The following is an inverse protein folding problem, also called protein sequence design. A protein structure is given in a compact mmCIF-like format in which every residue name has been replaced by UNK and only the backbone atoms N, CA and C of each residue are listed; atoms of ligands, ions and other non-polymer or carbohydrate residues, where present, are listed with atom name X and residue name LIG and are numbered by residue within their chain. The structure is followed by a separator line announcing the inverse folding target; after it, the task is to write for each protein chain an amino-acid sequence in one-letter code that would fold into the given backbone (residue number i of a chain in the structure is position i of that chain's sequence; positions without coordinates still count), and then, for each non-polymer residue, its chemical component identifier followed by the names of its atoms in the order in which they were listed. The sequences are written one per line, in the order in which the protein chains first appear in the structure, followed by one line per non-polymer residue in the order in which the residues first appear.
data_IF_843783743816
#
_entry.id   IF_843783743816
#
_cell.length_a   1.000
_cell.length_b   1.000
_cell.length_c   1.000
_cell.angle_alpha   90.00
_cell.angle_beta   90.00
_cell.angle_gamma   90.00
#
_symmetry.space_group_name_H-M   'P 1'
#
loop_
_entity.id
_entity.type
_entity.pdbx_description
1 polymer ?
#
# COMPACT_ATOMS: atom_id res chain seq x y z
N UNK A 1 -18.85 18.30 -1.40
CA UNK A 1 -18.54 16.76 -1.51
C UNK A 1 -17.70 16.83 0.06
N UNK A 2 -17.75 15.85 0.78
CA UNK A 2 -16.71 15.36 1.87
C UNK A 2 -16.20 14.27 1.46
N UNK A 3 -14.96 14.54 1.98
CA UNK A 3 -13.54 13.04 1.42
C UNK A 3 -13.02 12.97 2.95
N UNK A 4 -13.31 11.95 3.53
CA UNK A 4 -12.64 11.23 4.02
C UNK A 4 -11.65 10.27 3.79
N UNK A 5 -10.79 10.48 4.20
CA UNK A 5 -9.46 10.26 3.83
C UNK A 5 -8.57 8.90 5.47
N UNK A 6 -8.62 7.76 4.94
CA UNK A 6 -8.07 7.15 6.60
C UNK A 6 -6.84 6.19 5.89
N UNK A 7 -5.98 6.13 6.49
CA UNK A 7 -4.39 5.77 6.43
C UNK A 7 -4.11 5.32 7.30
N UNK A 8 -3.25 3.67 7.30
CA UNK A 8 -1.70 3.62 8.54
C UNK A 8 -0.99 4.30 8.05
N UNK A 9 -0.43 5.31 8.37
CA UNK A 9 0.73 6.42 8.49
C UNK A 9 1.54 5.80 7.08
N UNK A 10 2.66 5.97 7.13
CA UNK A 10 3.50 5.69 6.05
C UNK A 10 4.19 3.94 6.08
N UNK A 11 3.62 3.63 6.24
CA UNK A 11 3.45 1.59 6.46
C UNK A 11 3.52 1.56 4.51
N UNK A 12 2.68 2.40 3.88
CA UNK A 12 2.58 2.53 2.62
C UNK A 12 3.16 3.98 1.83
N UNK A 13 4.44 3.79 1.51
CA UNK A 13 5.16 5.15 0.89
C UNK A 13 3.78 5.96 0.01
N UNK A 14 3.33 5.59 -0.70
CA UNK A 14 2.16 6.60 -1.60
C UNK A 14 1.19 6.81 -0.62
N UNK A 15 0.80 6.90 0.78
CA UNK A 15 0.27 7.42 1.45
C UNK A 15 0.57 8.81 1.34
N UNK A 16 1.98 9.46 1.52
CA UNK A 16 2.37 10.76 1.26
C UNK A 16 2.14 11.48 0.30
N UNK A 17 2.11 10.64 -0.86
CA UNK A 17 2.07 11.60 -2.20
C UNK A 17 0.44 11.64 -2.10
N UNK A 18 -0.43 10.50 -1.29
CA UNK A 18 -1.56 10.65 -1.84
C UNK A 18 -2.44 12.35 -0.93
N UNK A 19 -1.66 12.10 0.52
CA UNK A 19 -1.71 13.31 1.45
C UNK A 19 -1.49 14.63 0.69
N UNK A 20 -0.05 14.89 0.28
CA UNK A 20 0.45 15.92 -0.25
C UNK A 20 -0.94 16.30 -1.51
N UNK A 21 -1.30 14.97 -2.83
CA UNK A 21 -2.20 15.76 -3.50
C UNK A 21 -3.47 16.16 -3.14
N UNK A 22 -3.98 15.57 -1.84
CA UNK A 22 -4.99 16.26 -1.04
C UNK A 22 -5.34 17.29 -0.03
N UNK A 23 -3.86 17.89 0.02
CA UNK A 23 -3.71 19.42 0.33
C UNK A 23 -4.04 20.39 -0.88
N UNK A 24 -3.49 19.77 -2.16
CA UNK A 24 -3.98 20.44 -3.14
C UNK A 24 -5.21 20.77 -3.98
N UNK A 25 -6.15 20.07 -3.25
CA UNK A 25 -7.49 20.25 -3.43
C UNK A 25 -8.43 20.53 -2.08
N UNK A 26 -8.23 21.13 -0.90
CA UNK A 26 -8.57 21.66 0.37
C UNK A 26 -9.43 22.73 -0.24
N UNK A 27 -9.40 23.59 -1.20
CA UNK A 27 -9.95 24.60 -1.51
C UNK A 27 -11.48 24.58 -2.24
N UNK A 28 -11.69 22.96 -2.46
CA UNK A 28 -12.36 22.22 -4.14
C UNK A 28 -13.39 21.50 -3.08
N UNK A 29 -12.43 20.71 -2.14
CA UNK A 29 -13.26 19.59 -1.31
C UNK A 29 -13.29 19.56 0.28
N UNK A 30 -13.82 19.29 1.15
CA UNK A 30 -13.95 19.41 2.58
C UNK A 30 -13.23 18.27 2.71
N UNK A 31 -12.04 17.81 2.81
CA UNK A 31 -10.85 17.40 3.24
C UNK A 31 -10.65 16.75 4.67
N UNK A 32 -11.04 15.49 5.21
CA UNK A 32 -10.40 14.99 6.52
C UNK A 32 -9.45 14.21 5.89
N UNK A 33 -8.56 13.86 7.21
CA UNK A 33 -7.47 13.12 7.65
C UNK A 33 -7.24 12.45 8.74
N UNK A 34 -7.42 11.27 8.60
CA UNK A 34 -7.35 10.14 10.00
C UNK A 34 -6.30 9.25 9.86
N UNK A 35 -5.19 9.47 10.69
CA UNK A 35 -4.10 8.17 11.04
C UNK A 35 -4.62 7.31 11.68
N UNK A 36 -4.90 6.32 10.85
CA UNK A 36 -4.95 4.76 11.78
C UNK A 36 -4.18 4.24 12.97
N UNK A 37 -2.80 4.64 12.89
CA UNK A 37 -2.10 3.87 13.24
C UNK A 37 -2.10 3.26 14.90
N UNK A 38 -2.48 4.34 15.80
CA UNK A 38 -3.21 4.17 16.88
C UNK A 38 -4.74 4.36 17.32
N UNK A 39 -5.49 3.95 16.32
CA UNK A 39 -6.76 4.09 16.99
C UNK A 39 -7.65 2.93 16.12
N UNK A 40 -7.69 1.92 16.73
CA UNK A 40 -8.01 0.39 16.83
C UNK A 40 -9.42 0.50 16.73
N UNK A 41 -10.12 1.54 17.31
CA UNK A 41 -11.23 1.17 17.08
C UNK A 41 -11.74 1.65 15.84
N UNK A 42 -11.35 3.02 15.64
CA UNK A 42 -11.73 3.86 14.30
C UNK A 42 -11.64 2.69 12.96
N UNK A 43 -10.47 1.88 12.83
CA UNK A 43 -10.25 1.05 12.04
C UNK A 43 -10.88 0.58 11.86
N UNK A 44 -11.47 -0.72 13.21
CA UNK A 44 -12.73 -1.66 13.29
C UNK A 44 -14.12 -1.27 12.74
N UNK A 45 -14.40 0.56 12.98
CA UNK A 45 -15.61 0.86 12.59
C UNK A 45 -15.81 1.26 11.00
N UNK A 46 -14.35 1.22 10.78
CA UNK A 46 -14.33 1.81 9.05
C UNK A 46 -14.25 0.40 8.31
N UNK A 47 -14.19 -0.61 9.45
CA UNK A 47 -13.60 -2.47 8.38
C UNK A 47 -12.44 -2.30 7.62
N UNK A 48 -11.45 -1.16 8.04
CA UNK A 48 -10.27 -1.16 7.66
C UNK A 48 -9.55 -2.36 7.50
N UNK A 49 -9.21 -2.86 6.50
CA UNK A 49 -7.67 -3.65 6.14
C UNK A 49 -6.98 -3.71 5.34
N UNK A 50 -6.73 -2.64 4.87
CA UNK A 50 -5.97 -1.78 3.53
C UNK A 50 -4.97 -0.46 4.09
N UNK A 51 -3.75 -0.52 3.63
CA UNK A 51 -3.23 1.04 4.48
C UNK A 51 -3.75 2.09 3.81
N UNK A 52 -4.94 2.19 3.20
CA UNK A 52 -5.85 3.34 2.34
C UNK A 52 -7.08 2.91 2.56
N UNK A 53 -8.19 4.29 3.09
CA UNK A 53 -9.43 3.77 2.84
C UNK A 53 -9.97 5.47 2.00
N UNK A 54 -10.52 5.59 1.08
CA UNK A 54 -11.31 6.95 1.15
C UNK A 54 -12.88 6.85 1.06
N UNK A 55 -13.22 8.04 1.71
CA UNK A 55 -15.04 7.61 1.58
C UNK A 55 -15.07 8.99 1.23
N UNK A 56 -16.41 9.04 0.39
CA UNK A 56 -16.94 10.27 -0.19
C UNK A 56 -18.28 10.25 0.12
N UNK A 57 -18.76 11.48 1.25
CA UNK A 57 -19.98 11.67 2.08
C UNK A 57 -20.46 10.87 2.27
N UNK A 58 -19.81 9.62 3.40
CA UNK A 58 -20.21 8.52 3.85
C UNK A 58 -20.93 7.51 3.14
N UNK A 59 -20.78 7.68 1.68
CA UNK A 59 -21.56 6.61 0.86
C UNK A 59 -20.78 5.80 0.28
N UNK A 60 -20.03 6.44 -0.36
CA UNK A 60 -18.96 5.79 -1.05
C UNK A 60 -18.12 5.16 -0.82
N UNK A 61 -16.87 3.89 -0.69
CA UNK A 61 -15.60 3.57 -0.07
C UNK A 61 -14.92 2.98 -1.42
N UNK A 62 -13.56 3.68 -1.61
CA UNK A 62 -12.58 3.50 -2.42
C UNK A 62 -11.61 3.09 -1.91
N UNK A 63 -10.68 2.21 -2.00
CA UNK A 63 -9.52 1.20 -1.71
C UNK A 63 -7.93 1.24 -3.02
N UNK A 64 -8.25 2.18 -4.46
CA UNK A 64 -6.86 2.24 -5.04
C UNK A 64 -6.69 3.52 -4.41
N UNK A 65 -4.90 3.72 -4.71
CA UNK A 65 -4.30 4.83 -4.70
C UNK A 65 -5.12 6.60 -4.96
N UNK A 66 -5.02 6.81 -4.74
CA UNK A 66 -5.26 8.51 -4.81
C UNK A 66 -4.97 8.78 -6.24
N UNK A 67 -5.60 9.06 -7.11
CA UNK A 67 -5.38 9.99 -8.15
C UNK A 67 -5.51 11.38 -8.71
N UNK A 68 -4.73 12.12 -9.48
CA UNK A 68 -5.64 13.87 -9.55
C UNK A 68 -6.78 13.35 -10.33
N UNK A 69 -6.97 12.18 -11.08
CA UNK A 69 -8.48 12.50 -11.97
C UNK A 69 -9.65 12.00 -11.38
N UNK A 70 -9.09 10.98 -9.76
CA UNK A 70 -10.26 10.86 -8.73
C UNK A 70 -10.62 12.29 -8.13
N UNK A 71 -9.79 13.17 -7.76
CA UNK A 71 -10.03 14.66 -7.13
C UNK A 71 -10.78 15.26 -8.07
N UNK A 72 -10.25 15.48 -9.42
CA UNK A 72 -10.61 16.10 -10.60
C UNK A 72 -12.69 16.14 -10.74
N UNK A 73 -12.66 14.88 -10.58
CA UNK A 73 -14.05 13.94 -10.50
C UNK A 73 -14.94 14.75 -9.64
N UNK A 74 -14.21 14.44 -8.19
CA UNK A 74 -15.16 14.65 -6.76
C UNK A 74 -15.03 16.39 -6.90
N UNK A 75 -14.41 17.04 -7.05
CA UNK A 75 -14.01 18.54 -7.34
C UNK A 75 -15.82 18.69 -7.93
N UNK A 76 -15.82 18.25 -8.89
CA UNK A 76 -16.73 18.39 -9.60
C UNK A 76 -18.32 17.80 -9.47
N UNK A 77 -18.69 16.99 -7.96
CA UNK A 77 -19.81 16.59 -7.25
C UNK A 77 -20.24 15.21 -8.18
N UNK A 78 -19.25 14.66 -9.15
CA UNK A 78 -19.19 13.11 -9.87
C UNK A 78 -18.50 12.33 -8.42
N UNK A 79 -19.04 11.15 -8.38
CA UNK A 79 -18.61 9.81 -7.60
C UNK A 79 -17.75 9.03 -8.74
N UNK A 80 -16.31 8.86 -8.14
CA UNK A 80 -15.33 8.28 -9.17
C UNK A 80 -15.59 6.84 -9.59
N UNK A 81 -15.76 6.52 -10.54
CA UNK A 81 -15.91 4.98 -10.73
C UNK A 81 -14.81 4.38 -10.48
N UNK A 82 -14.51 3.32 -10.03
CA UNK A 82 -13.37 2.38 -10.16
C UNK A 82 -13.45 1.02 -10.89
N UNK A 83 -12.95 1.27 -11.67
CA UNK A 83 -12.41 -0.42 -12.43
C UNK A 83 -11.42 -1.55 -11.37
N UNK A 84 -11.77 -2.54 -11.23
CA UNK A 84 -11.34 -3.90 -10.48
C UNK A 84 -9.46 -3.70 -11.27
N UNK A 85 -8.56 -3.47 -10.19
CA UNK A 85 -7.28 -3.84 -10.81
C UNK A 85 -7.24 -5.36 -11.28
N UNK A 86 -6.91 -6.50 -11.92
CA UNK A 86 -6.95 -7.36 -12.40
C UNK A 86 -5.44 -7.71 -12.10
N UNK A 87 -4.66 -8.16 -11.84
CA UNK A 87 -3.16 -8.61 -11.88
C UNK A 87 -3.19 -9.30 -12.82
N UNK A 88 -2.12 -9.01 -13.92
CA UNK A 88 -1.73 -10.42 -14.70
C UNK A 88 -0.85 -11.31 -13.82
N UNK A 89 -1.07 -12.50 -13.58
CA UNK A 89 -0.37 -13.27 -12.92
C UNK A 89 0.44 -13.82 -13.61
N UNK A 90 2.33 -14.39 -14.36
CA UNK A 90 2.60 -14.86 -14.60
C UNK A 90 2.70 -16.24 -14.40
N UNK A 91 2.52 -17.21 -15.37
CA UNK A 91 2.73 -18.42 -15.26
C UNK A 91 4.03 -19.09 -14.79
N UNK A 92 4.99 -18.03 -15.47
CA UNK A 92 6.48 -18.49 -15.48
C UNK A 92 7.14 -18.34 -14.14
N UNK A 93 7.42 -19.28 -13.78
CA UNK A 93 8.13 -19.17 -12.12
C UNK A 93 9.32 -18.86 -12.55
N UNK A 94 9.89 -17.71 -11.63
CA UNK A 94 11.40 -17.26 -11.72
C UNK A 94 11.96 -17.55 -10.66
N UNK A 95 13.13 -18.58 -11.62
CA UNK A 95 14.02 -18.84 -10.07
C UNK A 95 14.83 -17.86 -9.23
N UNK A 96 15.32 -17.91 -8.33
CA UNK A 96 16.03 -16.63 -7.60
C UNK A 96 16.58 -17.40 -6.16
N UNK A 97 16.58 -16.44 -5.16
CA UNK A 97 17.06 -16.17 -4.03
C UNK A 97 16.11 -15.47 -2.88
N UNK A 98 15.97 -16.06 -1.99
CA UNK A 98 15.13 -14.79 -1.18
C UNK A 98 15.85 -14.97 -0.18
N UNK A 99 16.11 -13.72 0.10
CA UNK A 99 16.31 -13.05 1.32
C UNK A 99 15.75 -12.43 2.44
N UNK A 100 16.28 -12.04 3.38
CA UNK A 100 15.64 -11.68 5.03
C UNK A 100 15.43 -9.77 4.63
N UNK A 101 14.06 -9.31 4.41
CA UNK A 101 14.03 -7.89 4.56
C UNK A 101 14.12 -7.07 5.86
N UNK A 102 15.70 -6.68 6.13
CA UNK A 102 16.00 -5.92 7.10
C UNK A 102 16.07 -4.16 6.84
N UNK A 103 15.85 -3.62 7.44
CA UNK A 103 15.11 -1.76 7.23
C UNK A 103 16.73 -1.45 6.98
N UNK A 104 17.51 -1.92 6.79
CA UNK A 104 19.14 -1.62 6.04
C UNK A 104 18.88 -2.19 4.72
N UNK A 105 17.83 -2.35 4.40
CA UNK A 105 17.34 -2.98 2.82
C UNK A 105 16.43 -2.54 2.46
N UNK A 106 15.39 -1.88 2.93
CA UNK A 106 14.35 -1.06 2.57
C UNK A 106 14.53 -0.38 1.29
N UNK A 107 15.47 0.52 1.40
CA UNK A 107 15.34 1.13 0.13
C UNK A 107 14.98 0.08 -1.28
N UNK A 108 15.82 -1.11 -1.14
CA UNK A 108 15.75 -2.35 -2.35
C UNK A 108 14.18 -2.21 -2.38
N UNK A 109 13.19 -2.79 -1.06
CA UNK A 109 11.49 -2.87 -1.57
C UNK A 109 11.65 -1.60 -1.48
N UNK A 110 11.55 -0.48 -1.51
CA UNK A 110 10.61 0.94 -1.75
C UNK A 110 10.96 1.11 -3.50
N UNK A 111 11.70 0.63 -4.47
CA UNK A 111 11.99 0.68 -5.43
C UNK A 111 10.70 0.10 -6.31
N UNK A 112 9.34 -0.74 -6.13
CA UNK A 112 8.46 -1.20 -5.85
C UNK A 112 7.21 -0.15 -5.85
N UNK A 113 7.30 1.04 -5.20
CA UNK A 113 6.31 2.05 -4.99
C UNK A 113 7.09 3.46 -5.53
N UNK A 114 8.07 3.48 -5.11
CA UNK A 114 8.63 4.65 -5.43
C UNK A 114 10.15 4.51 -6.43
N UNK A 115 11.13 5.81 -6.19
CA UNK A 115 12.47 6.28 -6.33
C UNK A 115 12.74 5.49 -4.61
N UNK A 116 14.06 4.42 -4.54
CA UNK A 116 14.29 4.47 -3.46
C UNK A 116 14.90 5.41 -2.32
N UNK A 117 15.33 6.40 -3.17
CA UNK A 117 15.70 8.02 -2.59
C UNK A 117 14.84 8.73 -2.22
N UNK A 118 13.57 8.33 -2.58
CA UNK A 118 12.44 9.31 -2.76
C UNK A 118 11.94 9.32 -0.88
N UNK A 119 11.93 11.13 -0.59
CA UNK A 119 11.60 11.42 0.60
C UNK A 119 10.13 10.13 1.65
N UNK A 120 9.57 9.63 0.61
CA UNK A 120 8.84 8.75 0.73
C UNK A 120 8.93 7.22 1.67
N UNK A 121 10.15 6.62 0.73
CA UNK A 121 10.75 5.51 1.55
C UNK A 121 11.65 6.19 2.19
N UNK A 122 12.04 7.06 2.82
CA UNK A 122 12.74 7.75 4.16
C UNK A 122 11.37 7.70 5.23
N UNK A 123 10.94 8.00 4.82
CA UNK A 123 9.29 8.03 5.86
C UNK A 123 9.15 7.00 6.38
N UNK A 124 8.79 5.84 5.68
CA UNK A 124 8.30 4.26 5.55
C UNK A 124 9.81 3.64 6.58
N UNK A 125 10.65 4.01 6.42
CA UNK A 125 11.87 3.24 7.17
C UNK A 125 11.52 4.25 8.51
N UNK A 126 11.24 4.92 8.57
CA UNK A 126 11.61 5.96 9.65
C UNK A 126 10.20 5.30 10.54
N UNK A 127 9.29 5.21 9.72
CA UNK A 127 7.67 4.52 10.50
C UNK A 127 8.16 3.34 11.00
N UNK A 128 8.54 2.77 10.52
CA UNK A 128 9.16 0.96 10.51
C UNK A 128 9.62 0.82 11.81
N UNK A 129 10.62 1.73 11.71
CA UNK A 129 12.01 1.39 13.40
C UNK A 129 11.18 1.58 14.65
N UNK A 130 10.04 1.86 14.43
CA UNK A 130 9.37 1.86 15.70
C UNK A 130 8.72 0.63 16.67
N UNK A 131 8.86 -0.39 15.41
CA UNK A 131 8.28 -1.71 15.62
C UNK A 131 9.59 -2.33 16.06
N UNK A 132 11.10 -2.19 16.22
CA UNK A 132 12.17 -2.85 16.31
C UNK A 132 12.29 -4.53 15.81
N UNK A 133 11.62 -4.81 14.58
CA UNK A 133 11.87 -6.08 14.47
C UNK A 133 13.53 -6.33 13.45
N UNK A 134 13.75 -7.81 14.03
CA UNK A 134 14.81 -7.69 12.70
C UNK A 134 14.91 -8.12 11.88
N UNK A 135 13.42 -8.66 11.42
CA UNK A 135 13.30 -8.83 9.72
C UNK A 135 11.44 -8.22 9.65
N UNK A 136 11.66 -7.31 8.35
CA UNK A 136 10.01 -7.05 8.26
C UNK A 136 9.41 -7.72 6.98
N UNK A 137 10.16 -8.69 6.29
CA UNK A 137 9.36 -9.34 5.18
C UNK A 137 10.26 -9.90 4.62
N UNK A 138 10.63 -10.48 3.07
CA UNK A 138 11.33 -11.24 2.04
C UNK A 138 10.93 -10.78 0.68
N UNK A 139 12.41 -10.73 0.37
CA UNK A 139 12.45 -10.00 -0.80
C UNK A 139 13.18 -11.51 -1.90
N UNK A 140 12.84 -11.04 -3.17
CA UNK A 140 13.20 -12.17 -4.38
C UNK A 140 14.05 -11.85 -5.01
N UNK A 141 14.80 -11.81 -5.26
CA UNK A 141 15.59 -11.44 -6.82
C UNK A 141 16.03 -12.45 -7.75
N UNK A 142 15.91 -12.19 -8.77
CA UNK A 142 16.54 -13.61 -9.74
C UNK A 142 17.87 -13.72 -10.02
N UNK A 143 18.16 -14.94 -10.99
CA UNK A 143 19.86 -15.13 -10.78
C UNK A 143 20.72 -13.78 -11.28
N UNK A 144 20.32 -12.63 -11.44
CA UNK A 144 21.25 -11.35 -12.22
C UNK A 144 21.16 -10.60 -10.91
N UNK A 145 20.72 -10.76 -9.69
CA UNK A 145 20.01 -10.48 -8.66
C UNK A 145 19.26 -9.03 -9.02
N UNK A 146 18.42 -9.10 -9.68
CA UNK A 146 17.59 -8.35 -9.94
C UNK A 146 16.46 -8.81 -9.34
N UNK A 147 15.59 -7.57 -8.78
CA UNK A 147 14.61 -7.57 -7.68
C UNK A 147 13.35 -7.80 -8.28
N UNK A 148 12.91 -9.03 -8.04
CA UNK A 148 11.64 -9.80 -9.11
C UNK A 148 10.47 -9.62 -7.90
N UNK A 149 10.17 -9.18 -6.72
CA UNK A 149 8.96 -8.82 -5.79
C UNK A 149 9.59 -9.18 -4.20
N UNK A 150 8.37 -9.32 -3.86
CA UNK A 150 8.77 -9.35 -1.96
C UNK A 150 7.22 -9.27 -1.35
N UNK A 151 7.63 -9.78 -0.01
CA UNK A 151 6.09 -9.71 0.70
C UNK A 151 6.79 -8.88 2.47
N UNK A 152 5.99 -8.12 2.82
CA UNK A 152 6.09 -7.52 3.81
C UNK A 152 5.03 -7.87 4.93
N UNK A 153 5.85 -7.66 5.94
CA UNK A 153 4.55 -8.37 7.35
C UNK A 153 4.94 -7.17 8.29
N UNK A 154 3.60 -7.18 9.58
CA UNK A 154 4.48 -6.87 10.53
C UNK A 154 3.62 -8.20 11.69
N UNK A 155 3.84 -7.77 12.46
CA UNK A 155 3.22 -8.36 13.89
C UNK A 155 1.98 -8.10 13.88
N UNK A 156 0.75 -8.94 14.16
CA UNK A 156 -0.35 -8.65 14.42
C UNK A 156 -0.90 -7.86 15.50
N UNK A 157 -0.75 -7.58 16.64
CA UNK A 157 -0.56 -7.16 17.72
C UNK A 157 -0.12 -5.57 17.36
N UNK A 158 0.82 -4.75 16.25
CA UNK A 158 0.66 -3.85 16.28
C UNK A 158 -0.30 -3.40 14.95
N UNK A 159 -0.85 -4.01 14.46
CA UNK A 159 -1.64 -3.80 13.40
C UNK A 159 -3.25 -2.86 13.91
N UNK A 160 -3.06 -1.69 12.99
CA UNK A 160 -4.68 -1.32 14.15
C UNK A 160 -6.08 -1.73 13.02
N UNK A 161 -5.58 -2.72 12.53
CA UNK A 161 -6.98 -3.07 11.97
C UNK A 161 -7.86 -4.36 13.20
N UNK A 162 -9.09 -4.50 12.89
CA UNK A 162 -9.83 -5.53 13.43
C UNK A 162 -9.44 -6.80 13.30
N UNK A 163 -8.45 -7.92 13.99
CA UNK A 163 -8.00 -8.80 13.26
C UNK A 163 -7.61 -9.83 14.65
N UNK A 164 -7.34 -11.09 14.52
CA UNK A 164 -6.90 -11.74 16.06
C UNK A 164 -5.37 -10.84 16.25
N UNK A 165 -5.06 -10.50 17.73
CA UNK A 165 -3.87 -9.75 17.87
C UNK A 165 -2.86 -10.77 18.30
N UNK A 166 -2.79 -12.16 18.64
CA UNK A 166 -1.65 -12.57 18.94
C UNK A 166 -0.84 -12.65 18.64
N UNK A 167 0.19 -13.41 19.65
CA UNK A 167 1.89 -13.47 19.09
C UNK A 167 2.21 -13.95 18.02
N UNK A 168 1.54 -15.15 17.84
CA UNK A 168 2.25 -15.63 16.65
C UNK A 168 1.53 -15.58 15.24
N UNK A 169 0.89 -14.72 15.58
CA UNK A 169 -0.05 -13.91 13.94
C UNK A 169 1.13 -13.12 13.13
N UNK A 170 1.32 -13.15 12.05
CA UNK A 170 1.65 -11.58 11.09
C UNK A 170 1.00 -11.63 10.25
N UNK A 171 0.36 -10.32 10.10
CA UNK A 171 -0.27 -9.96 9.15
C UNK A 171 0.70 -9.05 7.92
N UNK A 172 0.21 -9.57 6.50
CA UNK A 172 0.88 -9.16 5.29
C UNK A 172 0.56 -7.79 5.01
N UNK A 173 1.36 -6.74 5.12
CA UNK A 173 1.44 -5.36 4.75
C UNK A 173 1.84 -4.71 3.11
N UNK A 174 2.38 -6.09 2.41
CA UNK A 174 2.37 -5.52 1.24
C UNK A 174 2.58 -7.06 0.57
N UNK A 175 2.27 -7.27 -0.65
CA UNK A 175 2.88 -8.12 -1.67
C UNK A 175 2.95 -7.51 -2.61
N UNK A 176 4.39 -7.36 -3.49
CA UNK A 176 4.86 -6.73 -5.01
C UNK A 176 5.27 -7.52 -5.71
N UNK A 177 5.39 -7.14 -7.03
CA UNK A 177 6.22 -7.90 -8.40
C UNK A 177 6.59 -6.53 -8.92
N UNK A 178 7.83 -6.73 -9.40
CA UNK A 178 8.59 -5.90 -9.96
C UNK A 178 8.78 -6.37 -11.92
N UNK A 179 8.81 -5.59 -12.40
CA UNK A 179 8.54 -5.68 -13.96
C UNK A 179 9.59 -6.71 -14.99
N UNK A 180 10.57 -6.93 -13.48
CA UNK A 180 11.62 -8.26 -13.77
C UNK A 180 11.49 -9.69 -13.29
N UNK A 181 9.92 -9.62 -12.98
CA UNK A 181 8.78 -10.70 -12.55
C UNK A 181 8.56 -11.29 -14.18
N UNK A 182 8.21 -10.53 -15.07
CA UNK A 182 7.42 -10.24 -16.72
C UNK A 182 8.60 -10.64 -17.38
N UNK A 183 8.86 -10.99 -18.57
CA UNK A 183 9.45 -11.70 -19.71
C UNK A 183 9.28 -10.47 -20.78
N UNK A 184 8.24 -9.54 -19.93
CA UNK A 184 8.10 -8.31 -21.33
C UNK A 184 7.98 -6.99 -20.83
N UNK A 185 8.54 -6.26 -21.43
CA UNK A 185 8.40 -4.87 -21.31
C UNK A 185 7.47 -4.13 -21.10
N UNK A 186 6.73 -3.30 -20.42
CA UNK A 186 5.59 -2.70 -20.50
C UNK A 186 6.01 -1.56 -21.18
N UNK A 187 5.31 -0.87 -22.20
CA UNK A 187 5.36 0.68 -23.20
C UNK A 187 4.65 1.48 -21.57
N UNK A 188 5.43 2.34 -21.23
CA UNK A 188 4.79 3.13 -20.31
C UNK A 188 5.14 3.25 -18.58
N UNK A 189 6.15 2.95 -18.36
CA UNK A 189 6.81 2.81 -17.18
C UNK A 189 6.54 2.16 -16.11
N UNK A 190 6.96 1.99 -14.88
CA UNK A 190 7.11 0.95 -13.94
C UNK A 190 5.46 0.96 -13.81
N UNK A 191 5.25 -0.16 -13.88
CA UNK A 191 3.86 -1.25 -13.30
C UNK A 191 4.01 -1.28 -11.89
N UNK A 192 3.27 -0.99 -10.79
CA UNK A 192 3.79 -1.98 -9.61
C UNK A 192 2.32 -2.28 -9.51
N UNK A 193 2.26 -3.22 -8.76
CA UNK A 193 1.14 -3.83 -8.32
C UNK A 193 0.89 -4.15 -7.26
N UNK A 194 0.42 -3.97 -6.33
CA UNK A 194 0.22 -3.86 -4.79
C UNK A 194 -0.75 -5.04 -4.61
N UNK A 195 -0.85 -6.36 -4.52
CA UNK A 195 -1.65 -7.18 -4.81
C UNK A 195 -2.87 -6.63 -4.01
N UNK A 196 -2.44 -6.10 -2.72
CA UNK A 196 -3.22 -6.18 -1.35
C UNK A 196 -4.47 -4.33 -2.05
N UNK A 197 -4.32 -4.02 -2.95
CA UNK A 197 -5.40 -2.56 -3.59
C UNK A 197 -6.19 -3.62 -4.48
N UNK A 198 -6.84 -4.82 -4.25
CA UNK A 198 -7.79 -5.43 -4.93
C UNK A 198 -8.87 -6.24 -3.70
N UNK A 199 -9.76 -6.05 -3.71
CA UNK A 199 -10.77 -6.30 -2.91
C UNK A 199 -10.86 -7.70 -3.22
N UNK A 200 -10.85 -8.04 -4.58
CA UNK A 200 -10.83 -9.69 -4.39
C UNK A 200 -9.66 -10.53 -3.70
N UNK A 201 -8.49 -9.67 -3.65
CA UNK A 201 -7.52 -10.45 -2.63
C UNK A 201 -7.51 -10.58 -1.55
N UNK A 202 -8.75 -9.69 -0.64
CA UNK A 202 -9.13 -10.20 0.61
C UNK A 202 -10.14 -11.56 0.86
N UNK A 203 -10.81 -11.77 -0.27
CA UNK A 203 -11.73 -12.52 -0.31
C UNK A 203 -11.01 -14.23 -0.63
N UNK A 204 -9.80 -13.83 -1.28
CA UNK A 204 -8.99 -14.82 -1.36
C UNK A 204 -7.89 -15.63 -0.19
N UNK A 205 -7.86 -14.65 1.38
CA UNK A 205 -7.43 -15.01 1.94
C UNK A 205 -7.86 -15.38 3.36
N UNK A 206 -9.20 -14.95 3.28
CA UNK A 206 -9.72 -16.04 4.00
C UNK A 206 -10.82 -17.30 3.62
#
# INVERSE_FOLDING_TARGET
MVLDFYYFSYQCPLNDNMIRLLNEYRDKIDINLYDISNNHLLAGEMKMFFPTLIVLDKKKRYYSPLRKSFLEQAANGIYPEEKPFLPTISRNFTKGIIEPLSLDKFDIACECCGDKTSENCKKKIEFLKQYELDIYGFIHKNGKGELVGGVEYLPAKVIPYDIPHDDDIAFLTCVYMTDAAYDYKFEGGVRRSCLLYTSDAADALI
#
